data_IF_634178109555
#
_entry.id   IF_634178109555
#
_cell.length_a   1.000
_cell.length_b   1.000
_cell.length_c   1.000
_cell.angle_alpha   90.00
_cell.angle_beta   90.00
_cell.angle_gamma   90.00
#
_symmetry.space_group_name_H-M   'P 1'
#
loop_
_entity.id
_entity.type
_entity.pdbx_description
1 polymer ?
#
# COMPACT_ATOMS: atom_id res chain seq x y z
N UNK A 1 52.45 -29.04 31.02
CA UNK A 1 51.29 -28.89 30.39
C UNK A 1 51.03 -27.46 29.26
N UNK A 2 50.97 -27.59 28.07
CA UNK A 2 50.38 -26.79 27.12
C UNK A 2 48.75 -26.61 27.00
N UNK A 3 48.75 -25.24 27.24
CA UNK A 3 46.71 -24.51 26.98
C UNK A 3 46.75 -24.74 25.96
N UNK A 4 45.87 -25.70 25.47
CA UNK A 4 44.88 -25.48 23.77
C UNK A 4 43.76 -24.56 23.55
N UNK A 5 44.31 -23.81 22.93
CA UNK A 5 43.67 -22.77 22.20
C UNK A 5 42.10 -23.81 21.08
N UNK A 6 41.11 -23.17 21.85
CA UNK A 6 39.98 -24.04 20.95
C UNK A 6 39.12 -22.90 20.07
N UNK A 7 39.46 -23.57 19.20
CA UNK A 7 38.72 -22.66 17.76
C UNK A 7 37.46 -22.64 18.11
N UNK A 8 36.76 -21.45 17.96
CA UNK A 8 35.11 -21.11 17.65
C UNK A 8 34.64 -21.77 16.51
N UNK A 9 33.42 -22.23 16.28
CA UNK A 9 33.19 -22.85 14.98
C UNK A 9 31.80 -21.71 14.76
N UNK A 10 32.32 -20.93 13.86
CA UNK A 10 31.43 -20.55 12.78
C UNK A 10 29.83 -20.27 13.51
N UNK A 11 29.71 -18.93 13.78
CA UNK A 11 28.71 -17.89 13.17
C UNK A 11 28.40 -17.45 12.17
N UNK A 12 28.27 -18.18 10.94
CA UNK A 12 27.99 -17.91 9.52
C UNK A 12 26.41 -17.63 9.33
N UNK A 13 25.98 -16.03 9.98
CA UNK A 13 24.72 -15.56 9.92
C UNK A 13 24.59 -15.84 8.28
N UNK A 14 23.40 -16.71 7.94
CA UNK A 14 22.85 -16.65 6.28
C UNK A 14 23.23 -15.32 5.85
N UNK A 15 23.93 -14.87 5.09
CA UNK A 15 24.11 -13.92 4.23
C UNK A 15 22.80 -14.09 3.31
N UNK A 16 21.66 -13.01 3.67
CA UNK A 16 20.75 -12.74 2.67
C UNK A 16 21.21 -12.65 1.22
N UNK A 17 21.03 -13.63 0.70
CA UNK A 17 21.62 -13.35 -1.06
C UNK A 17 20.31 -12.18 -1.25
N UNK A 18 20.97 -11.55 -1.81
CA UNK A 18 20.23 -10.51 -2.51
C UNK A 18 19.58 -10.19 -3.47
N UNK A 19 18.59 -11.58 -3.69
CA UNK A 19 18.23 -12.10 -4.84
C UNK A 19 16.89 -10.97 -5.21
N UNK A 20 17.41 -10.39 -6.94
CA UNK A 20 16.55 -9.40 -7.19
C UNK A 20 14.96 -9.80 -7.30
N UNK A 21 14.23 -9.03 -6.18
CA UNK A 21 12.39 -9.15 -6.16
C UNK A 21 12.17 -9.43 -7.51
N UNK A 22 11.37 -10.72 -7.23
CA UNK A 22 10.79 -11.09 -8.71
C UNK A 22 9.04 -10.56 -8.62
N UNK A 23 8.57 -10.51 -9.99
CA UNK A 23 7.18 -10.16 -10.27
C UNK A 23 6.29 -11.18 -10.10
N UNK A 24 5.08 -10.66 -9.16
CA UNK A 24 4.45 -11.69 -8.77
C UNK A 24 3.30 -12.31 -10.03
N UNK A 25 3.06 -13.18 -10.60
CA UNK A 25 1.60 -13.39 -11.57
C UNK A 25 0.82 -14.89 -10.92
N UNK A 26 -0.12 -14.55 -11.40
CA UNK A 26 -1.17 -15.31 -11.75
C UNK A 26 -0.64 -16.66 -12.09
N UNK A 27 -0.34 -17.97 -11.83
CA UNK A 27 -0.31 -19.23 -12.33
C UNK A 27 -0.81 -19.57 -13.95
N UNK A 28 -0.27 -20.58 -14.63
CA UNK A 28 -1.10 -20.63 -15.76
C UNK A 28 -2.49 -20.95 -16.00
N UNK A 29 -2.57 -21.89 -14.89
CA UNK A 29 -4.25 -22.77 -14.91
C UNK A 29 -4.61 -21.44 -14.13
N UNK A 30 -4.35 -20.37 -13.46
CA UNK A 30 -5.67 -19.27 -12.79
C UNK A 30 -5.94 -20.16 -11.52
N UNK A 31 -4.98 -20.54 -10.85
CA UNK A 31 -5.38 -21.27 -9.48
C UNK A 31 -4.78 -20.70 -8.20
N UNK A 32 -3.23 -20.20 -8.70
CA UNK A 32 -2.54 -19.43 -7.52
C UNK A 32 -1.64 -18.53 -8.42
N UNK A 33 -0.96 -18.14 -7.35
CA UNK A 33 0.50 -16.82 -7.37
C UNK A 33 1.86 -17.62 -7.62
N UNK A 34 2.58 -17.34 -8.53
CA UNK A 34 3.67 -17.38 -8.67
C UNK A 34 4.82 -16.56 -8.97
N UNK A 35 6.12 -16.98 -8.67
CA UNK A 35 7.13 -15.64 -8.63
C UNK A 35 7.22 -15.85 -10.73
N UNK A 36 7.34 -14.99 -11.04
CA UNK A 36 7.78 -14.61 -12.49
C UNK A 36 8.51 -15.38 -13.12
N UNK A 37 10.10 -15.29 -12.34
CA UNK A 37 11.10 -16.10 -13.29
C UNK A 37 11.52 -17.45 -12.53
N UNK A 38 11.28 -17.81 -11.52
CA UNK A 38 11.48 -18.76 -10.41
C UNK A 38 10.39 -19.47 -11.33
N UNK A 39 8.64 -19.30 -10.90
CA UNK A 39 7.80 -20.27 -11.20
C UNK A 39 7.18 -20.70 -9.60
N UNK A 40 8.18 -20.60 -8.85
CA UNK A 40 7.83 -20.97 -7.18
C UNK A 40 6.39 -20.23 -6.77
N UNK A 41 5.89 -21.00 -6.17
CA UNK A 41 4.16 -20.64 -5.57
C UNK A 41 4.29 -19.98 -4.57
N UNK A 42 3.70 -18.32 -4.86
CA UNK A 42 3.89 -17.32 -3.74
C UNK A 42 2.75 -17.60 -3.12
N UNK A 43 2.97 -17.51 -2.03
CA UNK A 43 1.71 -17.46 -0.80
C UNK A 43 1.32 -16.35 -0.30
N UNK A 44 0.55 -15.74 -0.08
CA UNK A 44 0.43 -13.81 1.00
C UNK A 44 -0.06 -14.37 2.01
N UNK A 45 0.67 -13.80 2.84
CA UNK A 45 0.79 -13.44 4.42
C UNK A 45 1.11 -12.35 4.43
N UNK A 46 0.33 -11.36 5.19
CA UNK A 46 0.61 -9.91 5.06
C UNK A 46 -0.33 -9.09 6.29
N UNK A 47 -0.07 -8.00 6.23
CA UNK A 47 -1.37 -6.79 7.12
C UNK A 47 -1.33 -6.15 6.53
N UNK A 48 -2.21 -4.68 6.83
CA UNK A 48 -2.54 -3.74 6.86
C UNK A 48 -2.16 -2.66 7.30
N UNK A 49 -1.79 -2.20 6.63
CA UNK A 49 -0.90 -1.40 7.27
C UNK A 49 -1.73 0.70 6.40
N UNK A 50 -2.31 0.98 7.45
CA UNK A 50 -3.72 2.19 6.85
C UNK A 50 -3.54 3.01 7.70
N UNK A 51 -3.57 3.04 9.15
CA UNK A 51 -3.15 4.10 10.29
C UNK A 51 -2.17 3.17 11.53
N UNK A 52 -2.07 4.47 12.20
CA UNK A 52 -1.10 4.39 13.26
C UNK A 52 -1.86 3.92 14.35
N UNK A 53 -1.21 3.70 15.85
CA UNK A 53 -2.04 3.29 17.21
C UNK A 53 -3.05 4.55 17.53
N UNK A 54 -2.51 5.98 17.39
CA UNK A 54 -3.52 7.12 17.13
C UNK A 54 -4.56 7.07 16.51
N UNK A 55 -4.60 6.26 15.33
CA UNK A 55 -5.62 6.32 14.23
C UNK A 55 -5.26 7.66 13.00
N UNK A 56 -4.41 7.89 13.08
CA UNK A 56 -3.57 8.78 11.79
C UNK A 56 -3.39 7.77 11.14
N UNK A 57 -4.16 8.27 9.64
CA UNK A 57 -3.86 7.69 8.29
C UNK A 57 -1.95 7.81 8.26
N UNK A 58 -1.84 6.70 7.06
CA UNK A 58 -0.43 6.49 6.76
C UNK A 58 -0.17 8.35 5.98
N UNK A 59 -0.83 8.76 5.15
CA UNK A 59 -0.40 9.84 4.70
C UNK A 59 -0.57 11.41 5.80
N UNK A 60 -0.67 11.03 6.69
CA UNK A 60 -0.85 12.23 7.96
C UNK A 60 0.58 12.16 8.50
N UNK A 61 1.30 11.34 8.53
CA UNK A 61 2.24 11.11 9.53
C UNK A 61 3.90 11.01 8.34
N UNK A 62 3.49 10.19 7.68
CA UNK A 62 4.66 9.72 6.65
C UNK A 62 6.12 10.51 5.74
N UNK A 63 5.57 12.02 6.14
CA UNK A 63 6.21 12.86 5.86
C UNK A 63 7.19 13.93 7.11
N UNK A 64 6.67 13.30 7.94
CA UNK A 64 7.23 14.33 9.68
C UNK A 64 7.88 12.82 10.14
N UNK A 65 7.29 11.86 10.12
CA UNK A 65 7.55 10.61 10.68
C UNK A 65 8.36 9.46 9.88
N UNK A 66 9.04 9.41 8.93
CA UNK A 66 9.48 8.27 7.83
C UNK A 66 10.22 7.64 8.48
N UNK A 67 10.85 7.30 9.87
CA UNK A 67 11.56 6.83 10.51
C UNK A 67 10.73 5.73 11.23
N UNK A 68 9.69 5.96 11.41
CA UNK A 68 8.71 5.09 11.99
C UNK A 68 8.41 3.81 10.80
N UNK A 69 7.73 4.65 9.05
CA UNK A 69 7.72 3.75 8.60
C UNK A 69 8.75 3.03 8.34
N UNK A 70 9.94 3.73 8.31
CA UNK A 70 11.31 1.98 7.79
C UNK A 70 11.10 1.08 9.19
N UNK A 71 11.15 1.69 10.15
CA UNK A 71 11.30 0.60 11.25
C UNK A 71 9.61 -0.10 11.16
N UNK A 72 8.83 -0.17 11.00
CA UNK A 72 7.18 -1.09 10.86
C UNK A 72 8.07 -2.01 9.98
N UNK A 73 8.44 -1.19 8.45
CA UNK A 73 8.89 -2.32 7.08
C UNK A 73 9.79 -2.77 7.83
N UNK A 74 10.28 -3.13 8.53
CA UNK A 74 11.79 -3.95 9.04
C UNK A 74 10.98 -4.90 10.14
N UNK A 75 10.20 -4.38 11.07
CA UNK A 75 9.14 -5.20 11.90
C UNK A 75 8.02 -6.35 11.21
N UNK A 76 7.69 -6.07 10.21
CA UNK A 76 6.44 -6.73 9.03
C UNK A 76 7.70 -7.75 8.74
N UNK A 77 8.33 -7.86 8.01
CA UNK A 77 9.18 -8.43 7.42
C UNK A 77 9.63 -9.39 8.56
N UNK A 78 9.98 -9.26 9.59
CA UNK A 78 10.66 -9.91 11.18
C UNK A 78 9.57 -10.70 11.54
N UNK A 79 8.27 -10.56 11.74
CA UNK A 79 6.91 -11.03 10.98
C UNK A 79 7.33 -12.63 10.64
N UNK A 80 7.69 -12.14 9.86
CA UNK A 80 7.48 -13.22 8.47
C UNK A 80 6.57 -12.44 7.45
N UNK A 81 6.10 -11.71 7.38
CA UNK A 81 5.15 -11.81 6.32
C UNK A 81 6.08 -10.67 4.88
N UNK A 82 5.09 -10.97 3.85
CA UNK A 82 6.06 -10.61 2.45
C UNK A 82 4.62 -10.02 1.83
N UNK A 83 3.64 -9.42 2.44
CA UNK A 83 2.56 -8.47 1.72
C UNK A 83 2.23 -7.43 3.29
N UNK A 84 2.25 -5.95 2.38
CA UNK A 84 1.49 -4.82 3.12
C UNK A 84 1.01 -4.23 2.30
N UNK A 85 -0.79 -4.05 2.66
CA UNK A 85 -1.51 -3.28 1.83
C UNK A 85 -1.99 -2.29 2.68
N UNK A 86 -1.66 -1.37 1.76
CA UNK A 86 -1.71 0.00 1.96
C UNK A 86 -2.99 0.71 1.37
N UNK A 87 -3.34 1.63 2.10
CA UNK A 87 -4.47 2.29 1.66
C UNK A 87 -4.00 4.01 1.70
N UNK A 88 -4.49 4.50 0.41
CA UNK A 88 -3.93 5.67 -0.26
C UNK A 88 -5.45 6.57 -0.66
N UNK A 89 -5.43 7.74 -0.07
CA UNK A 89 -6.29 8.39 0.15
C UNK A 89 -6.23 9.66 -1.36
N UNK A 90 -7.56 9.40 -1.62
CA UNK A 90 -7.37 10.15 -3.01
C UNK A 90 -7.27 11.94 -2.63
N UNK A 91 -8.04 12.19 -1.14
CA UNK A 91 -7.57 13.57 -1.40
C UNK A 91 -6.25 14.27 -1.06
N UNK A 92 -5.36 12.96 -0.78
CA UNK A 92 -3.97 13.36 -0.33
C UNK A 92 -2.96 13.09 -1.45
N UNK A 93 -3.53 12.35 -2.92
CA UNK A 93 -2.93 11.90 -4.03
C UNK A 93 -3.70 13.31 -5.06
N UNK A 94 -4.41 13.92 -4.90
CA UNK A 94 -5.21 14.85 -5.82
C UNK A 94 -5.18 16.41 -5.13
N UNK A 95 -4.07 17.56 -5.82
CA UNK A 95 -4.56 18.63 -5.26
C UNK A 95 -5.82 19.66 -5.28
N UNK A 96 -6.01 19.04 -6.94
CA UNK A 96 -7.20 19.49 -7.76
C UNK A 96 -8.20 18.14 -7.79
N UNK A 97 -9.02 18.36 -8.90
CA UNK A 97 -9.90 17.81 -9.50
C UNK A 97 -8.23 17.19 -10.75
N UNK A 98 -7.77 18.01 -11.47
CA UNK A 98 -6.57 17.80 -12.79
C UNK A 98 -5.50 17.38 -12.16
N UNK A 99 -5.05 17.84 -10.96
CA UNK A 99 -3.82 18.04 -10.72
C UNK A 99 -3.08 16.85 -9.58
N UNK A 100 -2.71 16.13 -9.72
CA UNK A 100 -1.95 15.17 -8.71
C UNK A 100 -1.30 16.03 -7.46
N UNK A 101 -0.93 15.37 -7.02
CA UNK A 101 -0.27 15.71 -5.59
C UNK A 101 1.19 15.29 -6.03
N UNK A 102 2.11 15.81 -6.70
CA UNK A 102 3.85 14.97 -6.96
C UNK A 102 4.10 15.04 -4.87
N UNK A 103 4.02 15.69 -4.56
CA UNK A 103 4.78 15.49 -2.86
C UNK A 103 4.65 14.05 -2.49
N UNK A 104 2.99 13.79 -2.71
CA UNK A 104 2.54 12.30 -2.04
C UNK A 104 3.17 11.39 -2.88
N UNK A 105 3.09 11.39 -4.13
CA UNK A 105 3.55 10.45 -5.64
C UNK A 105 4.86 10.42 -4.97
N UNK A 106 6.21 11.64 -4.48
CA UNK A 106 7.36 11.06 -4.48
C UNK A 106 7.42 10.50 -3.06
N UNK A 107 6.01 10.53 -2.34
CA UNK A 107 6.53 9.77 -0.88
C UNK A 107 6.22 8.20 -1.00
N UNK A 108 5.29 7.89 -2.30
CA UNK A 108 4.73 6.58 -2.47
C UNK A 108 6.05 6.32 -3.38
N UNK A 109 6.63 7.04 -4.25
CA UNK A 109 8.01 6.53 -4.50
C UNK A 109 8.95 5.75 -3.49
N UNK A 110 8.99 6.38 -2.37
CA UNK A 110 9.60 6.14 -1.07
C UNK A 110 9.62 4.74 -0.69
N UNK A 111 8.18 4.73 -0.45
CA UNK A 111 7.53 3.54 0.27
C UNK A 111 7.73 2.34 -0.38
N UNK A 112 7.60 2.81 -2.10
CA UNK A 112 7.84 1.24 -3.41
C UNK A 112 9.24 0.50 -2.67
N UNK A 113 10.61 1.84 -2.66
CA UNK A 113 11.67 1.60 -2.56
C UNK A 113 11.75 1.30 -1.58
N UNK A 114 11.08 1.57 0.24
CA UNK A 114 11.53 0.55 1.07
C UNK A 114 10.77 -1.01 1.20
N UNK A 115 9.90 -1.13 0.10
CA UNK A 115 9.16 -2.24 0.52
C UNK A 115 9.97 -3.13 -0.38
N UNK A 116 11.00 -2.73 -1.52
CA UNK A 116 11.70 -3.50 -2.18
C UNK A 116 13.26 -3.99 -1.57
N UNK A 117 13.43 -2.88 -0.61
CA UNK A 117 14.45 -3.31 0.46
C UNK A 117 14.41 -4.25 1.20
N UNK A 118 12.96 -4.21 1.67
CA UNK A 118 12.87 -5.13 3.06
C UNK A 118 12.29 -6.54 2.14
N UNK A 119 12.58 -6.33 1.08
CA UNK A 119 11.41 -7.94 0.18
C UNK A 119 10.42 -8.22 0.47
N UNK A 120 9.62 -7.20 0.74
CA UNK A 120 7.76 -7.25 0.98
C UNK A 120 7.44 -6.63 -0.29
N UNK A 121 6.71 -7.13 -0.81
CA UNK A 121 4.99 -7.06 -1.83
C UNK A 121 4.38 -5.92 -1.19
N UNK A 122 3.84 -4.63 -1.94
CA UNK A 122 2.35 -3.86 -1.49
C UNK A 122 0.99 -4.16 -2.53
N UNK A 123 0.28 -4.58 -1.37
CA UNK A 123 -0.99 -4.31 -2.11
C UNK A 123 -1.82 -2.90 -2.26
N UNK A 124 -1.45 -2.14 -3.39
CA UNK A 124 -2.07 -0.81 -3.32
C UNK A 124 -3.48 -0.55 -3.54
N UNK A 125 -4.33 -0.63 -2.66
CA UNK A 125 -5.57 0.06 -2.30
C UNK A 125 -6.01 1.33 -2.27
N UNK A 126 -6.79 1.55 -3.23
CA UNK A 126 -6.86 3.04 -3.78
C UNK A 126 -8.07 3.95 -3.13
N UNK A 127 -8.63 4.96 -3.83
CA UNK A 127 -9.61 5.67 -3.65
C UNK A 127 -10.51 5.93 -2.47
N UNK A 128 -9.19 5.63 -0.80
CA UNK A 128 -9.77 5.72 -0.09
C UNK A 128 -10.44 7.35 0.52
N UNK A 129 -11.40 7.69 1.28
CA UNK A 129 -12.26 8.72 1.50
C UNK A 129 -12.48 8.44 3.14
N UNK A 130 -11.86 7.56 4.20
CA UNK A 130 -12.13 7.49 4.89
C UNK A 130 -12.77 8.39 6.19
N UNK A 131 -11.85 9.86 5.93
CA UNK A 131 -12.48 11.03 6.90
C UNK A 131 -13.15 11.87 6.19
N UNK A 132 -14.05 11.86 6.46
CA UNK A 132 -15.28 13.29 5.33
C UNK A 132 -14.74 14.77 5.69
N UNK A 133 -13.68 14.99 6.69
CA UNK A 133 -13.72 16.10 6.90
C UNK A 133 -12.55 16.68 6.29
N UNK A 134 -11.81 15.58 6.02
CA UNK A 134 -10.40 15.38 4.82
C UNK A 134 -11.26 15.45 3.39
N UNK A 135 -12.28 14.97 2.66
CA UNK A 135 -12.70 14.80 1.09
C UNK A 135 -12.83 16.54 0.78
N UNK A 136 -12.03 17.61 0.32
CA UNK A 136 -12.37 18.65 -0.51
C UNK A 136 -13.19 19.11 -0.64
N UNK A 137 -13.60 20.08 -0.32
CA UNK A 137 -15.33 21.25 -1.10
C UNK A 137 -15.33 20.34 -2.52
N UNK A 138 -13.90 20.85 -3.65
CA UNK A 138 -13.96 21.16 -4.86
C UNK A 138 -14.44 19.23 -5.58
N UNK A 139 -13.93 18.17 -4.80
CA UNK A 139 -14.38 17.13 -4.28
C UNK A 139 -15.70 16.52 -4.29
N UNK A 140 -15.90 16.77 -3.53
CA UNK A 140 -17.86 17.05 -2.94
C UNK A 140 -18.71 17.64 -3.85
N UNK A 141 -18.15 18.67 -4.72
CA UNK A 141 -19.16 19.47 -5.37
C UNK A 141 -19.24 19.04 -6.91
N UNK A 142 -18.17 18.14 -7.41
CA UNK A 142 -18.26 17.14 -8.96
C UNK A 142 -19.35 16.60 -9.01
N UNK A 143 -19.93 16.14 -9.87
CA UNK A 143 -20.68 15.62 -10.45
C UNK A 143 -20.16 13.62 -10.88
N UNK A 144 -20.94 12.67 -10.26
CA UNK A 144 -20.35 11.60 -10.31
C UNK A 144 -19.85 10.94 -11.59
N UNK A 145 -19.86 11.57 -12.90
CA UNK A 145 -19.01 11.18 -13.80
C UNK A 145 -17.41 12.21 -14.43
N UNK A 146 -17.48 13.26 -12.88
CA UNK A 146 -16.62 14.33 -12.86
C UNK A 146 -15.68 13.39 -12.15
N UNK A 147 -16.04 12.88 -11.19
CA UNK A 147 -15.65 11.94 -10.02
C UNK A 147 -15.14 10.83 -11.10
N UNK A 148 -15.43 10.25 -11.33
CA UNK A 148 -14.52 8.95 -12.61
C UNK A 148 -13.17 9.58 -13.05
N UNK A 149 -13.76 10.99 -13.70
CA UNK A 149 -12.04 11.13 -14.14
C UNK A 149 -11.29 11.53 -13.09
N UNK A 150 -12.01 12.11 -12.21
CA UNK A 150 -10.45 12.20 -10.84
C UNK A 150 -9.81 10.50 -10.74
N UNK A 151 -10.83 9.82 -10.22
CA UNK A 151 -10.32 8.29 -9.53
C UNK A 151 -9.37 7.85 -11.13
N UNK A 152 -9.90 7.89 -11.97
CA UNK A 152 -9.11 7.37 -13.34
C UNK A 152 -7.32 8.33 -13.24
N UNK A 153 -7.56 9.62 -12.73
CA UNK A 153 -6.10 10.74 -12.79
C UNK A 153 -5.25 9.85 -11.48
N UNK A 154 -6.07 10.17 -10.83
CA UNK A 154 -5.33 9.06 -9.24
C UNK A 154 -4.57 8.22 -9.59
N UNK A 155 -5.36 7.07 -10.29
CA UNK A 155 -4.87 5.68 -10.72
C UNK A 155 -3.99 6.17 -11.67
N UNK A 156 -3.69 6.44 -12.73
CA UNK A 156 -2.63 7.10 -13.71
C UNK A 156 -1.63 7.51 -12.95
N UNK A 157 -1.71 8.27 -12.41
CA UNK A 157 -0.56 8.65 -11.39
C UNK A 157 0.24 7.67 -10.51
N UNK A 158 -0.63 7.12 -9.86
CA UNK A 158 0.12 6.45 -8.64
C UNK A 158 0.66 4.60 -9.65
N UNK A 159 -0.17 4.06 -11.14
CA UNK A 159 0.47 3.58 -11.52
C UNK A 159 2.00 3.95 -11.92
N UNK A 160 1.93 5.18 -12.55
CA UNK A 160 3.18 5.45 -13.42
C UNK A 160 4.56 5.63 -12.28
N UNK A 161 4.10 5.88 -11.27
CA UNK A 161 4.90 5.36 -9.94
C UNK A 161 5.82 4.25 -9.51
N UNK A 162 4.71 3.34 -9.71
CA UNK A 162 4.87 2.26 -9.37
C UNK A 162 5.07 0.75 -10.62
N UNK A 163 4.92 1.61 -11.90
CA UNK A 163 4.87 0.73 -13.00
C UNK A 163 6.14 -0.42 -13.09
N UNK A 164 7.37 0.51 -12.73
CA UNK A 164 8.86 -0.29 -12.98
C UNK A 164 9.52 -1.58 -11.56
N UNK A 165 8.34 -1.18 -10.68
CA UNK A 165 8.57 -1.55 -9.48
C UNK A 165 8.17 -3.29 -9.20
N UNK A 166 9.29 -4.34 -9.01
CA UNK A 166 8.63 -5.68 -8.74
C UNK A 166 7.91 -5.42 -7.57
N UNK A 167 7.86 -4.83 -6.56
CA UNK A 167 7.52 -5.24 -5.31
C UNK A 167 5.90 -4.17 -5.43
N UNK A 168 5.56 -3.85 -6.68
CA UNK A 168 4.00 -4.27 -6.54
C UNK A 168 3.00 -5.72 -6.77
N UNK A 169 2.76 -6.33 -5.56
CA UNK A 169 1.74 -7.11 -5.97
C UNK A 169 0.56 -7.28 -6.62
N UNK A 170 -0.49 -6.44 -5.98
CA UNK A 170 -1.62 -5.78 -7.14
C UNK A 170 -1.88 -4.25 -6.60
N UNK A 171 -3.31 -3.81 -7.28
CA UNK A 171 -3.64 -2.66 -7.31
C UNK A 171 -5.18 -3.34 -6.95
N UNK A 172 -5.62 -2.88 -5.43
CA UNK A 172 -7.04 -3.04 -5.20
C UNK A 172 -7.88 -1.40 -5.17
N UNK A 173 -8.73 -2.30 -6.46
CA UNK A 173 -8.90 -0.44 -7.41
C UNK A 173 -10.13 0.33 -6.35
N UNK A 174 -10.83 -0.29 -4.86
CA UNK A 174 -11.80 0.66 -4.32
C UNK A 174 -11.75 -0.12 -3.25
N UNK A 175 -11.32 0.51 -1.74
CA UNK A 175 -12.09 -0.58 -0.72
C UNK A 175 -13.15 -0.37 -0.29
N UNK A 176 -13.91 -1.89 -0.10
CA UNK A 176 -15.27 -1.49 0.05
C UNK A 176 -15.62 -0.80 -0.41
N UNK A 177 -16.71 -1.14 -1.72
CA UNK A 177 -17.61 0.08 -2.57
C UNK A 177 -18.95 -0.43 -1.56
N UNK A 178 -19.68 0.71 -1.60
CA UNK A 178 -21.19 0.80 -1.37
C UNK A 178 -22.12 0.94 -2.06
N UNK A 179 -23.04 0.18 -1.96
CA UNK A 179 -24.29 0.38 -3.04
C UNK A 179 -25.26 1.08 -2.64
N UNK A 180 -25.63 1.85 -3.32
CA UNK A 180 -27.00 2.77 -2.60
C UNK A 180 -27.95 1.77 -2.02
N UNK A 181 -28.45 2.30 -0.88
CA UNK A 181 -29.69 1.80 -0.41
C UNK A 181 -31.01 1.81 -1.37
N UNK A 182 -32.08 1.18 -0.59
CA UNK A 182 -33.53 1.36 -1.63
C UNK A 182 -33.88 2.87 -2.21
N UNK A 183 -33.52 3.56 -1.02
CA UNK A 183 -33.72 4.79 -0.92
C UNK A 183 -32.21 5.54 -1.46
N UNK A 184 -32.21 6.30 -2.48
CA UNK A 184 -30.89 6.69 -2.66
C UNK A 184 -30.70 7.86 -1.77
N UNK A 185 -29.34 7.48 -0.88
CA UNK A 185 -28.99 8.88 -0.14
C UNK A 185 -28.43 9.97 -1.55
N UNK A 186 -29.01 11.71 -1.16
CA UNK A 186 -28.18 12.40 -2.18
C UNK A 186 -26.75 12.98 -1.28
N UNK A 187 -26.19 12.44 -0.36
CA UNK A 187 -25.17 12.23 0.24
C UNK A 187 -24.28 11.47 -0.44
N UNK A 188 -22.75 11.53 -0.76
CA UNK A 188 -22.29 10.51 -1.40
C UNK A 188 -21.45 9.87 -0.63
N UNK A 189 -21.37 10.41 1.07
CA UNK A 189 -20.86 9.64 2.07
C UNK A 189 -22.41 8.61 2.65
N UNK A 190 -22.20 7.41 2.82
CA UNK A 190 -23.18 6.47 3.67
C UNK A 190 -23.03 6.48 5.04
N UNK A 191 -24.11 6.83 5.65
CA UNK A 191 -23.91 6.88 7.60
C UNK A 191 -23.11 6.09 8.01
N UNK A 192 -22.70 6.79 9.52
CA UNK A 192 -21.57 6.24 10.01
C UNK A 192 -21.50 4.55 10.69
N UNK A 193 -20.73 4.02 10.51
CA UNK A 193 -20.35 2.78 11.39
C UNK A 193 -19.13 2.98 11.99
N UNK A 194 -19.37 3.16 13.70
CA UNK A 194 -18.07 3.49 14.09
C UNK A 194 -16.94 4.52 13.84
N UNK A 195 -17.56 5.34 13.84
CA UNK A 195 -17.05 6.44 13.38
C UNK A 195 -16.43 6.85 12.13
N UNK A 196 -16.23 5.60 10.86
CA UNK A 196 -15.70 5.58 9.85
C UNK A 196 -16.80 6.35 8.45
N UNK A 197 -16.55 6.87 7.41
CA UNK A 197 -17.57 6.72 6.51
C UNK A 197 -17.15 6.44 5.58
N UNK A 198 -17.81 5.68 4.68
CA UNK A 198 -17.64 4.64 3.57
C UNK A 198 -18.07 5.33 2.45
N UNK A 199 -17.41 5.29 1.37
CA UNK A 199 -17.61 5.96 -0.18
C UNK A 199 -18.69 4.93 -1.28
N UNK A 200 -19.65 5.40 -1.34
CA UNK A 200 -20.54 4.87 -2.30
C UNK A 200 -19.82 4.50 -4.13
#
# INVERSE_FOLDING_TARGET
>A
MPASAQADPGSTQPSAEQGTQERIRVSADHTHFVREQSGERFSVWGVNYDHDHGGALLEDYWHDHWDVVVEDFAEIRALGANVVRIHLQLSKFMATAEQPNEQNLDRLRQLVELAEHNGLYLDLTGLGCYHKQDVPAWYDALSESDRWDVQVRFWQAVADVCRESPAIFCYDLMNEPILPGKDPETDWLAGDLAGKHFVQ
#
